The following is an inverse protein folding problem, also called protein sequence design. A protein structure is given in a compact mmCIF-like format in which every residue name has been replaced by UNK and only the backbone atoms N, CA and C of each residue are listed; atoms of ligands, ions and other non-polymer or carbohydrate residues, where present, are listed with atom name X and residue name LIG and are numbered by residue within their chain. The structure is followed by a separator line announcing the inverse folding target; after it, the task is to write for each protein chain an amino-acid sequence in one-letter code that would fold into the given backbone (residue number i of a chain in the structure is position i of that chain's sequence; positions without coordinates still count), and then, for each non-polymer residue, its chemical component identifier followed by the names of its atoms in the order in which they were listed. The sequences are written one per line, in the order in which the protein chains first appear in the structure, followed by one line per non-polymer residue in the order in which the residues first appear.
data_IF_483238678783
#
_entry.id   IF_483238678783
#
_cell.length_a   1.000
_cell.length_b   1.000
_cell.length_c   1.000
_cell.angle_alpha   90.00
_cell.angle_beta   90.00
_cell.angle_gamma   90.00
#
_symmetry.space_group_name_H-M   'P 1'
#
loop_
_entity.id
_entity.type
_entity.pdbx_description
1 polymer ?
#
# COMPACT_ATOMS: atom_id res chain seq x y z
N UNK A 1 3.70 -18.03 14.00
CA UNK A 1 3.21 -18.39 13.09
C UNK A 1 3.36 -17.58 11.62
N UNK A 2 4.32 -17.75 10.78
CA UNK A 2 4.82 -16.79 9.89
C UNK A 2 4.00 -17.04 8.43
N UNK A 3 3.25 -16.55 8.12
CA UNK A 3 2.70 -16.83 6.91
C UNK A 3 3.41 -16.01 5.33
N UNK A 4 3.22 -16.66 4.71
CA UNK A 4 4.03 -16.09 3.85
C UNK A 4 2.87 -15.86 2.19
N UNK A 5 3.07 -15.04 1.95
CA UNK A 5 1.61 -14.36 1.09
C UNK A 5 2.29 -14.42 -0.27
N UNK A 6 1.72 -14.64 -1.16
CA UNK A 6 2.37 -14.64 -3.14
C UNK A 6 1.19 -13.67 -3.50
N UNK A 7 1.45 -12.43 -3.61
CA UNK A 7 0.25 -12.11 -4.30
C UNK A 7 0.98 -12.19 -6.14
N UNK A 8 -0.47 -11.63 -6.95
CA UNK A 8 -0.08 -12.19 -8.76
C UNK A 8 -1.25 -10.89 -9.29
N UNK A 9 -0.56 -10.60 -9.96
CA UNK A 9 -1.42 -10.48 -11.44
C UNK A 9 -0.92 -8.51 -10.64
N UNK A 10 -2.22 -8.19 -11.04
CA UNK A 10 -2.58 -6.10 -10.63
C UNK A 10 -1.92 -6.06 -9.38
N UNK A 11 -2.39 -6.57 -8.57
CA UNK A 11 -1.85 -6.79 -6.69
C UNK A 11 -1.13 -6.62 -6.66
N UNK A 12 0.44 -7.70 -6.97
CA UNK A 12 1.75 -7.55 -7.25
C UNK A 12 2.03 -6.46 -7.92
N UNK A 13 1.77 -5.80 -8.50
CA UNK A 13 1.67 -4.40 -9.18
C UNK A 13 1.92 -3.27 -8.91
N UNK A 14 0.32 -3.43 -8.13
CA UNK A 14 0.17 -2.41 -7.21
C UNK A 14 1.03 -2.68 -6.11
N UNK A 15 1.19 -3.39 -5.21
CA UNK A 15 2.20 -3.35 -4.21
C UNK A 15 3.54 -2.96 -4.30
N UNK A 16 4.01 -3.36 -5.53
CA UNK A 16 5.23 -2.54 -6.16
C UNK A 16 5.22 -1.36 -6.47
N UNK A 17 4.23 -0.93 -6.93
CA UNK A 17 4.50 0.41 -6.89
C UNK A 17 4.20 0.85 -5.85
N UNK A 18 3.55 1.05 -5.07
CA UNK A 18 3.36 1.86 -3.84
C UNK A 18 4.36 1.56 -2.88
N UNK A 19 5.04 0.39 -2.92
CA UNK A 19 6.79 0.24 -1.90
C UNK A 19 7.60 1.53 -2.64
N UNK A 20 7.86 1.44 -3.75
CA UNK A 20 8.14 2.24 -4.41
C UNK A 20 8.36 3.39 -4.37
N UNK A 21 7.14 4.01 -4.17
CA UNK A 21 6.79 5.61 -4.06
C UNK A 21 7.36 5.97 -2.74
N UNK A 22 6.87 4.68 -1.43
CA UNK A 22 7.60 4.78 -0.54
C UNK A 22 8.93 5.02 0.09
N UNK A 23 9.87 4.27 -0.72
CA UNK A 23 11.26 4.02 -0.81
C UNK A 23 11.41 5.27 -1.22
N UNK A 24 11.06 6.06 -2.24
CA UNK A 24 11.63 7.63 -3.19
C UNK A 24 10.96 8.72 -1.62
N UNK A 25 10.22 8.28 -1.01
CA UNK A 25 9.91 9.58 -0.50
C UNK A 25 10.83 9.26 1.08
N UNK A 26 11.25 8.56 1.68
CA UNK A 26 11.79 7.72 2.92
C UNK A 26 13.34 8.23 2.28
N UNK A 27 13.66 7.78 1.28
CA UNK A 27 15.04 8.23 0.85
C UNK A 27 15.82 6.83 1.23
N UNK A 28 15.27 5.62 1.48
CA UNK A 28 15.91 4.00 1.95
C UNK A 28 14.81 3.03 1.74
N UNK A 29 15.16 1.86 1.34
CA UNK A 29 14.57 0.63 1.78
C UNK A 29 13.83 0.34 3.10
N UNK A 30 12.83 0.15 3.29
CA UNK A 30 12.38 -0.36 4.99
C UNK A 30 12.36 -1.84 5.03
N UNK A 31 13.73 -2.38 5.83
CA UNK A 31 13.44 -3.57 6.08
C UNK A 31 12.40 -4.68 6.93
N UNK A 32 11.88 -4.10 7.79
CA UNK A 32 10.87 -4.14 8.45
C UNK A 32 9.71 -4.73 8.06
N UNK A 33 9.60 -5.99 7.67
CA UNK A 33 7.86 -5.87 6.97
C UNK A 33 6.62 -5.33 7.29
N UNK A 34 6.85 -6.26 8.88
CA UNK A 34 5.74 -4.92 9.36
C UNK A 34 5.12 -3.90 9.39
N UNK A 35 6.17 -2.91 9.99
CA UNK A 35 6.10 -1.99 9.64
C UNK A 35 6.20 -0.85 8.13
N UNK A 36 6.34 -2.18 7.21
CA UNK A 36 5.87 -1.96 5.58
C UNK A 36 4.18 -2.04 5.71
N UNK A 37 3.90 -3.16 5.76
CA UNK A 37 2.57 -3.33 6.18
C UNK A 37 1.74 -2.03 6.79
N UNK A 38 1.96 -1.64 7.99
CA UNK A 38 1.66 -0.57 8.66
C UNK A 38 1.61 0.54 7.67
N UNK A 39 2.61 0.81 7.57
CA UNK A 39 2.56 2.26 6.12
C UNK A 39 1.83 2.19 5.21
N UNK A 40 1.83 0.72 4.51
CA UNK A 40 1.19 0.51 3.31
C UNK A 40 -0.37 0.26 3.57
N UNK A 41 -0.93 0.31 4.82
CA UNK A 41 -2.06 0.32 5.49
C UNK A 41 -2.82 1.46 5.84
N UNK A 42 -2.02 2.62 5.78
CA UNK A 42 -2.13 3.81 5.46
C UNK A 42 -1.85 4.96 4.55
N UNK A 43 -1.80 3.97 3.20
CA UNK A 43 -0.91 5.00 2.22
C UNK A 43 -2.75 5.34 1.55
N UNK A 44 -1.83 6.82 1.42
CA UNK A 44 -3.52 7.33 0.73
C UNK A 44 -3.08 7.68 -0.28
N UNK A 45 -3.43 6.84 -2.23
CA UNK A 45 -3.12 6.91 -2.99
C UNK A 45 -3.45 8.72 -3.74
N UNK A 46 -2.81 10.12 -3.72
CA UNK A 46 -3.10 11.05 -4.16
C UNK A 46 -3.30 11.34 -5.53
N UNK A 47 -3.74 10.13 -6.01
CA UNK A 47 -3.85 9.84 -7.54
C UNK A 47 -4.93 9.18 -8.15
N UNK A 48 -6.18 10.22 -7.80
CA UNK A 48 -7.82 9.51 -8.51
C UNK A 48 -8.47 9.30 -7.47
N UNK A 49 -9.80 9.76 -7.20
CA UNK A 49 -11.49 9.27 -6.95
C UNK A 49 -11.66 8.21 -7.68
N UNK A 50 -11.96 7.37 -6.67
CA UNK A 50 -12.86 6.10 -7.01
C UNK A 50 -13.76 5.18 -6.14
N UNK A 51 -13.72 5.94 -5.34
CA UNK A 51 -14.46 4.53 -3.92
C UNK A 51 -14.72 5.28 -2.78
N UNK A 52 -15.35 6.68 -2.76
CA UNK A 52 -15.82 7.22 -0.93
C UNK A 52 -16.80 6.71 -1.00
N UNK A 53 -17.08 5.18 -0.91
CA UNK A 53 -18.59 4.28 -1.39
C UNK A 53 -18.87 4.21 0.13
N UNK A 54 -19.14 5.46 0.97
CA UNK A 54 -19.92 5.47 2.39
C UNK A 54 -19.88 6.89 2.90
N UNK A 55 -20.90 8.02 2.21
CA UNK A 55 -21.61 8.51 2.70
C UNK A 55 -22.86 8.40 3.52
N UNK A 56 -23.74 8.52 4.84
CA UNK A 56 -24.42 8.34 4.97
C UNK A 56 -25.50 9.43 4.44
N UNK A 57 -26.51 9.53 3.53
CA UNK A 57 -27.43 10.31 2.92
C UNK A 57 -28.38 10.59 4.47
N UNK A 58 -28.49 11.58 4.65
CA UNK A 58 -29.19 12.84 5.87
C UNK A 58 -30.35 13.30 4.79
#
# INVERSE_FOLDING_TARGET
MTSHIKLYGSKSDRFEEIKHRMEERLGYEPSNPEVVGLMMATYEDDGTEGRRANAPRL
#
